data_IF_613236030407
#
_entry.id   IF_613236030407
#
_cell.length_a   1.000
_cell.length_b   1.000
_cell.length_c   1.000
_cell.angle_alpha   90.00
_cell.angle_beta   90.00
_cell.angle_gamma   90.00
#
_symmetry.space_group_name_H-M   'P 1'
#
loop_
_entity.id
_entity.type
_entity.pdbx_description
1 polymer ?
#
# COMPACT_ATOMS: atom_id res chain seq x y z
N UNK A 1 18.52 -26.27 6.70
CA UNK A 1 18.79 -25.47 6.36
C UNK A 1 19.32 -24.39 7.51
N UNK A 2 20.40 -23.88 7.57
CA UNK A 2 21.01 -23.25 8.52
C UNK A 2 20.87 -21.76 8.97
N UNK A 3 19.79 -21.19 10.12
CA UNK A 3 19.73 -19.99 10.47
C UNK A 3 20.61 -18.62 9.46
N UNK A 4 21.31 -18.84 9.45
CA UNK A 4 22.34 -17.54 9.06
C UNK A 4 21.62 -18.20 7.04
N UNK A 5 21.85 -19.19 6.36
CA UNK A 5 21.38 -19.25 5.17
C UNK A 5 19.72 -18.98 4.98
N UNK A 6 18.94 -19.11 5.71
CA UNK A 6 17.65 -18.62 5.77
C UNK A 6 17.69 -17.03 6.07
N UNK A 7 18.44 -16.29 7.06
CA UNK A 7 18.18 -15.56 7.27
C UNK A 7 18.98 -14.57 5.59
N UNK A 8 20.06 -14.65 4.92
CA UNK A 8 20.52 -14.36 3.56
C UNK A 8 19.37 -14.25 2.34
N UNK A 9 18.77 -15.63 2.50
CA UNK A 9 17.96 -16.00 1.55
C UNK A 9 16.87 -15.16 1.67
N UNK A 10 16.21 -14.88 2.91
CA UNK A 10 15.06 -13.86 3.23
C UNK A 10 15.50 -12.40 2.99
N UNK A 11 16.53 -12.21 3.17
CA UNK A 11 17.46 -10.54 3.23
C UNK A 11 17.02 -10.54 1.27
N UNK A 12 17.91 -11.54 0.88
CA UNK A 12 17.75 -11.25 -0.95
C UNK A 12 16.80 -11.31 -1.53
N UNK A 13 15.87 -11.65 -1.25
CA UNK A 13 14.24 -11.77 -1.46
C UNK A 13 13.24 -10.17 -1.48
N UNK A 14 14.24 -9.61 -0.05
CA UNK A 14 13.42 -8.17 0.05
C UNK A 14 14.43 -7.37 -0.61
N UNK A 15 15.98 -7.93 -1.55
CA UNK A 15 16.38 -6.84 -2.09
C UNK A 15 15.49 -6.37 -3.32
N UNK A 16 15.91 -4.94 -3.76
CA UNK A 16 14.96 -3.97 -4.25
C UNK A 16 15.88 -4.67 -6.47
N UNK A 17 14.74 -5.03 -6.93
CA UNK A 17 15.21 -5.62 -7.97
C UNK A 17 14.68 -4.36 -9.14
N UNK A 18 15.59 -3.86 -9.93
CA UNK A 18 15.16 -2.99 -10.46
C UNK A 18 15.31 -3.29 -12.55
N UNK A 19 14.07 -3.14 -13.06
CA UNK A 19 13.70 -2.35 -14.16
C UNK A 19 13.94 -1.73 -14.83
N UNK A 20 14.20 -1.72 -16.45
CA UNK A 20 13.59 -0.92 -17.59
C UNK A 20 12.10 -0.31 -17.04
N UNK A 21 11.22 0.71 -17.97
CA UNK A 21 9.88 0.26 -17.97
C UNK A 21 9.51 -0.43 -18.87
N UNK A 22 10.27 -0.66 -20.31
CA UNK A 22 9.82 -2.22 -21.16
C UNK A 22 9.92 -3.22 -20.61
N UNK A 23 10.47 -3.92 -19.14
CA UNK A 23 10.90 -4.57 -18.74
C UNK A 23 9.58 -4.70 -17.25
N UNK A 24 9.29 -3.71 -16.99
CA UNK A 24 8.34 -3.45 -15.76
C UNK A 24 6.73 -3.81 -16.78
N UNK A 25 6.44 -2.47 -18.03
CA UNK A 25 4.88 -3.50 -18.82
C UNK A 25 5.19 -4.80 -19.42
N UNK A 26 6.05 -5.16 -19.71
CA UNK A 26 5.94 -6.45 -20.05
C UNK A 26 5.90 -7.41 -18.82
N UNK A 27 6.16 -7.20 -18.01
CA UNK A 27 5.79 -7.79 -16.80
C UNK A 27 4.51 -7.55 -16.01
N UNK A 28 3.37 -6.55 -16.11
CA UNK A 28 2.27 -6.36 -15.98
C UNK A 28 1.87 -7.03 -16.99
N UNK A 29 2.19 -7.88 -18.23
CA UNK A 29 1.44 -8.38 -19.09
C UNK A 29 1.12 -9.42 -19.04
N UNK A 30 2.19 -10.53 -17.72
CA UNK A 30 2.47 -12.16 -17.24
C UNK A 30 1.54 -11.87 -15.72
N UNK A 31 2.21 -10.81 -15.09
CA UNK A 31 1.49 -10.87 -13.46
C UNK A 31 0.80 -9.54 -13.08
N UNK A 32 -0.46 -9.54 -13.42
CA UNK A 32 -1.66 -8.39 -13.11
C UNK A 32 -1.22 -8.19 -11.36
N UNK A 33 -0.64 -8.59 -10.82
CA UNK A 33 -0.16 -8.22 -9.12
C UNK A 33 1.15 -6.98 -9.19
N UNK A 34 1.70 -6.77 -10.36
CA UNK A 34 2.51 -6.27 -10.83
C UNK A 34 1.93 -4.19 -10.82
N UNK A 35 0.71 -4.27 -11.20
CA UNK A 35 0.00 -3.00 -11.11
C UNK A 35 -1.15 -3.13 -9.59
N UNK A 36 -0.84 -3.95 -9.38
CA UNK A 36 -2.35 -4.56 -8.26
C UNK A 36 -2.45 -3.23 -7.27
N UNK A 37 -2.97 -2.64 -7.05
CA UNK A 37 -3.43 -1.34 -6.25
C UNK A 37 -3.31 -1.74 -4.32
N UNK A 38 -3.21 -1.22 -3.40
CA UNK A 38 -3.28 -1.26 -2.21
C UNK A 38 -4.41 -2.29 -1.48
N UNK A 39 -5.30 -2.32 -2.12
CA UNK A 39 -6.52 -3.15 -1.78
C UNK A 39 -6.54 -4.34 -2.15
N UNK A 40 -6.12 -4.25 -3.66
CA UNK A 40 -6.31 -5.71 -3.89
C UNK A 40 -5.11 -6.41 -3.62
N UNK A 41 -3.73 -5.95 -2.94
CA UNK A 41 -2.22 -6.39 -3.09
C UNK A 41 -2.68 -6.63 -1.34
N UNK A 42 -3.61 -5.96 -0.27
CA UNK A 42 -4.35 -6.21 1.15
C UNK A 42 -4.73 -8.01 1.00
N UNK A 43 -5.28 -8.31 0.14
CA UNK A 43 -7.01 -9.07 -0.29
C UNK A 43 -5.87 -10.46 -0.35
N UNK A 44 -4.75 -10.05 -1.55
CA UNK A 44 -3.89 -11.01 -1.57
C UNK A 44 -3.05 -11.64 -0.43
N UNK A 45 -2.70 -10.80 0.53
CA UNK A 45 -2.05 -11.11 1.72
C UNK A 45 -3.05 -11.87 3.03
N UNK A 46 -4.37 -11.55 2.73
CA UNK A 46 -5.41 -12.58 3.84
C UNK A 46 -5.23 -13.20 2.89
N UNK A 47 -5.94 -13.50 2.18
CA UNK A 47 -6.15 -14.86 1.52
C UNK A 47 -7.32 -15.41 1.28
N UNK A 48 -7.92 -16.60 0.77
CA UNK A 48 -9.09 -16.79 0.51
C UNK A 48 -9.61 -17.36 2.71
N UNK A 49 -11.02 -17.63 2.49
CA UNK A 49 -11.70 -17.62 4.49
C UNK A 49 -12.13 -19.15 3.75
N UNK A 50 -11.93 -19.77 4.91
CA UNK A 50 -12.14 -21.20 5.46
C UNK A 50 -13.76 -20.96 5.87
N UNK A 51 -14.97 -21.57 5.13
CA UNK A 51 -16.23 -21.35 5.10
C UNK A 51 -16.40 -22.75 6.74
N UNK A 52 -16.82 -22.54 7.85
CA UNK A 52 -16.79 -23.45 8.80
C UNK A 52 -18.65 -23.49 9.12
N UNK A 53 -18.86 -24.58 9.18
CA UNK A 53 -20.26 -24.98 9.38
C UNK A 53 -20.51 -24.73 10.67
N UNK A 54 -20.84 -24.05 11.66
CA UNK A 54 -21.11 -24.34 13.22
C UNK A 54 -21.97 -25.32 13.22
N UNK A 55 -23.13 -25.62 12.55
CA UNK A 55 -23.83 -26.76 13.20
C UNK A 55 -23.12 -28.16 13.68
N UNK A 56 -21.68 -28.14 13.00
CA UNK A 56 -20.73 -29.70 13.11
C UNK A 56 -20.10 -29.28 14.45
N UNK A 57 -20.01 -28.58 15.29
CA UNK A 57 -19.31 -28.08 16.43
C UNK A 57 -19.72 -27.45 17.50
N UNK A 58 -20.22 -28.72 18.17
CA UNK A 58 -21.49 -28.13 19.46
C UNK A 58 -21.07 -27.03 20.18
N UNK A 59 -19.93 -26.33 20.50
CA UNK A 59 -19.23 -25.09 20.98
C UNK A 59 -19.45 -23.70 20.18
N UNK A 60 -19.03 -23.82 18.95
CA UNK A 60 -19.43 -22.85 17.78
C UNK A 60 -21.01 -22.97 17.06
N UNK A 61 -21.72 -23.67 17.17
CA UNK A 61 -22.85 -23.90 17.43
C UNK A 61 -23.86 -23.16 18.48
N UNK A 62 -23.48 -23.07 19.49
CA UNK A 62 -24.15 -21.96 20.38
C UNK A 62 -23.54 -20.41 20.30
N UNK A 63 -22.45 -20.78 19.88
CA UNK A 63 -21.92 -19.13 19.57
C UNK A 63 -22.51 -18.28 18.58
N UNK A 64 -22.86 -18.80 17.49
CA UNK A 64 -23.34 -18.21 16.21
C UNK A 64 -24.49 -18.61 15.74
N UNK A 65 -25.41 -19.61 16.28
CA UNK A 65 -26.47 -19.88 16.25
C UNK A 65 -26.41 -21.05 15.11
N UNK A 66 -25.72 -21.75 14.83
CA UNK A 66 -25.84 -22.68 13.75
C UNK A 66 -25.60 -22.11 12.55
N UNK A 67 -24.95 -20.63 12.67
CA UNK A 67 -24.45 -19.73 10.88
C UNK A 67 -23.31 -20.35 10.21
N UNK A 68 -23.30 -20.61 8.84
CA UNK A 68 -21.73 -20.37 8.73
C UNK A 68 -21.17 -19.52 8.86
N UNK A 69 -19.94 -18.96 9.04
CA UNK A 69 -18.58 -17.99 9.12
C UNK A 69 -17.70 -17.83 8.28
N UNK A 70 -17.24 -17.07 8.09
CA UNK A 70 -15.80 -17.25 7.25
C UNK A 70 -15.03 -17.06 8.26
N UNK A 71 -13.96 -17.79 8.13
CA UNK A 71 -12.68 -17.55 9.05
C UNK A 71 -11.33 -17.45 8.07
N UNK A 72 -10.91 -16.38 8.46
CA UNK A 72 -9.32 -15.71 7.45
C UNK A 72 -8.63 -16.82 8.24
N UNK A 73 -7.59 -17.49 7.39
CA UNK A 73 -6.23 -18.08 8.36
C UNK A 73 -5.19 -16.87 8.64
N UNK A 74 -5.21 -16.20 7.77
CA UNK A 74 -4.31 -14.59 8.29
C UNK A 74 -5.11 -13.89 9.72
N UNK A 75 -6.30 -14.12 10.37
CA UNK A 75 -6.74 -13.26 11.52
C UNK A 75 -7.09 -14.67 12.47
N UNK A 76 -6.76 -15.47 12.45
CA UNK A 76 -6.49 -17.18 13.03
C UNK A 76 -6.51 -16.83 14.40
N UNK A 77 -6.31 -15.39 15.20
CA UNK A 77 -5.52 -15.22 16.21
C UNK A 77 -6.80 -14.69 17.37
N UNK A 78 -7.64 -13.73 16.17
CA UNK A 78 -8.79 -13.05 16.50
C UNK A 78 -10.02 -13.65 16.77
N UNK A 79 -10.10 -13.82 18.25
CA UNK A 79 -11.48 -15.24 18.67
C UNK A 79 -12.90 -13.87 19.15
N UNK A 80 -13.26 -14.25 18.48
CA UNK A 80 -14.99 -13.49 18.38
C UNK A 80 -15.15 -12.17 17.67
N UNK A 81 -14.47 -12.27 16.62
CA UNK A 81 -14.48 -11.16 15.85
C UNK A 81 -14.63 -11.29 14.30
N UNK A 82 -14.81 -12.66 14.01
CA UNK A 82 -15.38 -13.29 13.08
C UNK A 82 -16.05 -12.10 11.87
N UNK A 83 -17.17 -11.63 12.44
CA UNK A 83 -17.69 -10.23 11.65
C UNK A 83 -17.29 -9.39 11.67
N UNK A 84 -16.05 -8.73 12.48
CA UNK A 84 -15.41 -7.43 12.21
C UNK A 84 -14.69 -7.46 10.88
N UNK A 85 -14.16 -9.10 11.32
CA UNK A 85 -12.74 -9.39 9.98
C UNK A 85 -13.44 -9.24 8.73
N UNK A 86 -14.83 -9.79 8.77
CA UNK A 86 -15.38 -10.08 7.44
C UNK A 86 -15.66 -8.80 7.14
N UNK A 87 -15.99 -7.68 7.61
CA UNK A 87 -16.49 -6.44 7.10
C UNK A 87 -15.02 -5.52 7.17
N UNK A 88 -14.22 -5.94 7.59
CA UNK A 88 -12.67 -5.65 7.41
C UNK A 88 -12.63 -5.58 5.71
N UNK A 89 -12.63 -6.89 5.48
CA UNK A 89 -11.88 -7.99 4.26
C UNK A 89 -12.91 -7.26 3.19
N UNK A 90 -14.25 -7.22 3.52
CA UNK A 90 -15.62 -6.35 2.49
C UNK A 90 -14.60 -5.18 2.08
N UNK A 91 -14.56 -4.15 3.26
CA UNK A 91 -13.98 -3.28 2.47
C UNK A 91 -12.86 -2.87 1.30
N UNK A 92 -11.67 -4.05 2.08
CA UNK A 92 -10.55 -4.42 0.51
C UNK A 92 -11.45 -4.83 -0.62
N UNK A 93 -12.09 -5.82 -0.05
CA UNK A 93 -12.81 -6.12 -1.86
C UNK A 93 -13.45 -4.97 -2.28
N UNK A 94 -13.82 -4.34 -1.77
CA UNK A 94 -15.05 -3.31 -2.48
C UNK A 94 -14.03 -2.42 -3.14
N UNK A 95 -13.11 -1.98 -2.33
CA UNK A 95 -11.64 -0.75 -2.72
C UNK A 95 -11.23 -1.77 -3.98
N UNK A 96 -10.39 -2.90 -3.87
CA UNK A 96 -9.86 -3.43 -5.22
C UNK A 96 -10.52 -3.64 -6.36
N UNK A 97 -12.33 -3.40 -6.35
CA UNK A 97 -13.39 -3.19 -7.01
C UNK A 97 -13.26 -1.90 -7.73
N UNK A 98 -12.62 -1.07 -7.21
CA UNK A 98 -13.08 0.29 -7.59
C UNK A 98 -14.36 1.26 -6.82
N UNK A 99 -14.96 -0.04 -6.09
CA UNK A 99 -16.45 0.99 -5.83
C UNK A 99 -15.78 1.61 -4.65
N UNK A 100 -16.57 2.59 -4.22
CA UNK A 100 -16.33 3.93 -3.08
C UNK A 100 -15.49 3.74 -2.03
N UNK A 101 -15.22 2.48 -1.54
CA UNK A 101 -14.96 2.33 -0.56
C UNK A 101 -13.01 2.67 -0.55
N UNK A 102 -12.34 2.79 -1.56
CA UNK A 102 -11.30 3.07 -2.21
C UNK A 102 -11.09 4.77 -1.92
N UNK A 103 -12.07 5.42 -1.64
CA UNK A 103 -11.55 6.94 -1.51
C UNK A 103 -12.03 6.54 0.26
N UNK A 104 -12.62 6.35 1.18
CA UNK A 104 -12.92 6.65 2.04
C UNK A 104 -11.57 6.02 3.00
N UNK A 105 -12.15 6.08 4.37
CA UNK A 105 -11.38 5.91 5.24
C UNK A 105 -11.68 4.94 6.59
N UNK A 106 -10.88 3.61 6.46
CA UNK A 106 -11.70 2.41 7.14
C UNK A 106 -11.19 3.61 8.98
N UNK A 107 -12.20 3.14 9.75
CA UNK A 107 -12.50 3.87 11.01
C UNK A 107 -12.43 2.53 12.17
N UNK A 108 -12.03 1.78 12.58
CA UNK A 108 -12.32 0.91 13.64
C UNK A 108 -12.92 1.65 15.08
N UNK A 109 -13.85 1.69 15.46
CA UNK A 109 -14.56 2.06 16.67
C UNK A 109 -15.14 1.09 17.68
N UNK A 110 -14.98 1.07 18.84
CA UNK A 110 -14.97 0.52 19.54
C UNK A 110 -14.62 0.65 21.42
N UNK A 111 -15.21 -0.49 22.33
CA UNK A 111 -14.20 -0.22 23.44
C UNK A 111 -12.91 0.02 23.50
N UNK A 112 -11.95 0.66 24.81
CA UNK A 112 -11.09 0.08 24.98
C UNK A 112 -10.59 -1.47 25.44
N UNK A 113 -9.59 -1.60 24.69
CA UNK A 113 -8.76 -3.38 24.76
C UNK A 113 -9.79 -4.23 23.48
N UNK A 114 -10.76 -3.76 22.99
CA UNK A 114 -11.26 -4.61 21.80
C UNK A 114 -10.84 -4.87 20.55
N UNK A 115 -9.60 -5.10 20.91
CA UNK A 115 -7.96 -5.41 19.93
C UNK A 115 -8.34 -4.62 18.18
N UNK A 116 -8.72 -3.15 18.40
CA UNK A 116 -8.45 -2.30 16.90
C UNK A 116 -6.72 -2.45 16.88
N UNK A 117 -6.27 -2.02 17.58
CA UNK A 117 -5.08 -1.42 17.35
C UNK A 117 -4.38 -2.94 17.16
N UNK A 118 -4.92 -4.14 17.78
CA UNK A 118 -4.31 -5.45 16.57
C UNK A 118 -4.41 -5.81 15.46
N UNK A 119 -5.61 -5.35 15.11
CA UNK A 119 -6.34 -5.39 14.18
C UNK A 119 -5.51 -4.24 12.99
N UNK A 120 -4.87 -3.36 13.33
CA UNK A 120 -4.52 -2.66 12.76
C UNK A 120 -2.75 -3.12 12.61
N UNK A 121 -2.15 -3.60 13.41
CA UNK A 121 -1.11 -4.16 13.42
C UNK A 121 -0.70 -5.20 12.64
N UNK A 122 -1.89 -6.42 12.66
CA UNK A 122 -1.98 -7.18 11.73
C UNK A 122 -2.11 -6.86 10.05
N UNK A 123 -3.26 -5.97 9.98
CA UNK A 123 -3.25 -5.24 8.37
C UNK A 123 -1.86 -4.92 8.35
N UNK A 124 -1.54 -4.62 9.03
CA UNK A 124 0.26 -3.96 8.33
C UNK A 124 1.58 -4.96 7.96
N UNK A 125 1.17 -5.86 8.97
CA UNK A 125 1.71 -6.97 8.87
C UNK A 125 1.37 -8.43 7.36
N UNK A 126 0.89 -7.97 7.34
CA UNK A 126 -0.19 -8.48 5.84
C UNK A 126 0.29 -7.71 4.68
N UNK A 127 0.13 -6.38 4.89
CA UNK A 127 0.51 -5.56 4.00
C UNK A 127 2.38 -5.91 3.47
N UNK A 128 2.84 -6.48 4.46
CA UNK A 128 4.51 -6.43 4.23
C UNK A 128 4.75 -7.41 3.31
N UNK A 129 3.76 -8.76 2.82
CA UNK A 129 3.65 -9.59 2.14
C UNK A 129 3.98 -9.89 0.67
N UNK A 130 3.25 -8.31 0.16
CA UNK A 130 2.87 -8.39 -1.40
C UNK A 130 3.88 -7.25 -1.61
N UNK A 131 4.55 -6.96 -2.27
CA UNK A 131 5.36 -5.98 -2.91
C UNK A 131 4.71 -5.28 -3.99
N UNK A 132 5.23 -3.96 -4.16
CA UNK A 132 4.81 -3.55 -5.01
C UNK A 132 5.81 -2.55 -6.02
N UNK A 133 5.28 -2.20 -7.06
CA UNK A 133 6.25 -1.44 -7.88
C UNK A 133 6.74 0.30 -8.03
N UNK A 134 7.71 0.72 -7.94
CA UNK A 134 7.43 2.52 -7.34
C UNK A 134 8.79 2.39 -8.85
N UNK A 135 8.91 3.97 -9.14
CA UNK A 135 9.71 4.72 -9.69
C UNK A 135 10.79 4.48 -8.63
N UNK A 136 12.36 4.38 -9.17
CA UNK A 136 13.64 4.71 -8.69
C UNK A 136 13.64 5.33 -8.15
N UNK A 137 14.05 6.37 -6.81
CA UNK A 137 14.26 7.29 -6.20
C UNK A 137 13.13 7.99 -6.16
N UNK A 138 11.96 7.64 -6.38
CA UNK A 138 10.78 8.38 -6.08
C UNK A 138 10.37 9.11 -4.41
N UNK A 139 10.38 9.74 -3.95
CA UNK A 139 10.33 10.00 -2.27
C UNK A 139 9.34 9.68 -1.88
N UNK A 140 8.16 9.32 -2.90
CA UNK A 140 6.17 9.39 -2.29
C UNK A 140 6.12 7.84 -2.93
N UNK A 141 6.60 7.00 -3.50
CA UNK A 141 6.50 5.45 -3.57
C UNK A 141 6.47 5.43 -5.23
N UNK A 142 6.04 6.69 -5.73
CA UNK A 142 4.81 6.85 -6.39
C UNK A 142 4.81 5.57 -7.89
N UNK A 143 3.61 5.65 -8.10
CA UNK A 143 3.39 4.12 -9.52
C UNK A 143 4.15 4.39 -10.47
N UNK A 144 4.46 3.73 -11.52
CA UNK A 144 5.55 3.91 -12.43
C UNK A 144 4.10 4.15 -13.84
N UNK A 145 2.76 3.77 -13.46
CA UNK A 145 1.89 4.05 -14.54
C UNK A 145 1.41 5.53 -14.69
N UNK A 146 1.99 6.36 -13.44
CA UNK A 146 1.68 7.70 -12.98
C UNK A 146 2.48 8.15 -14.41
N UNK A 147 3.24 8.02 -14.99
CA UNK A 147 4.14 8.47 -16.49
C UNK A 147 3.58 8.72 -17.56
N UNK A 148 1.93 7.76 -17.78
CA UNK A 148 1.33 7.58 -19.05
C UNK A 148 -0.33 8.34 -18.37
N UNK A 149 -0.52 8.73 -19.93
CA UNK A 149 -1.65 9.51 -19.56
C UNK A 149 -3.09 8.74 -19.74
N UNK A 150 -4.37 9.08 -18.88
CA UNK A 150 -5.39 8.59 -19.26
C UNK A 150 -6.55 8.45 -20.30
N UNK A 151 -6.13 9.03 -20.98
CA UNK A 151 -6.68 9.40 -22.36
C UNK A 151 -6.04 8.71 -23.63
N UNK A 152 -4.44 9.83 -24.12
CA UNK A 152 -3.46 9.50 -25.00
C UNK A 152 -3.26 7.88 -24.82
N UNK A 153 -2.71 6.84 -23.82
CA UNK A 153 -1.60 6.22 -23.25
C UNK A 153 -2.72 4.49 -23.03
N UNK A 154 -3.92 5.14 -22.56
CA UNK A 154 -4.84 3.93 -21.76
C UNK A 154 -5.15 2.81 -22.85
N UNK A 155 -5.81 3.52 -23.93
CA UNK A 155 -5.92 2.86 -25.23
C UNK A 155 -4.86 1.71 -25.77
N UNK A 156 -3.45 1.91 -25.50
CA UNK A 156 -2.38 1.58 -26.03
C UNK A 156 -1.93 0.22 -25.17
N UNK A 157 -2.00 0.84 -23.87
CA UNK A 157 -1.84 -0.38 -23.07
C UNK A 157 -2.43 -1.30 -22.56
N UNK A 158 -4.07 -0.71 -22.82
CA UNK A 158 -5.07 -2.36 -22.47
C UNK A 158 -5.13 -3.32 -23.67
N UNK A 159 -4.32 -2.38 -25.16
CA UNK A 159 -4.13 -3.34 -25.93
C UNK A 159 -2.68 -4.24 -25.55
N UNK A 160 -1.37 -3.33 -25.79
CA UNK A 160 -0.32 -3.76 -25.74
C UNK A 160 0.11 -5.02 -24.29
N UNK A 161 -0.20 -4.78 -23.17
CA UNK A 161 0.22 -5.02 -22.17
C UNK A 161 -1.29 -5.33 -21.02
N UNK A 162 -2.74 -5.54 -21.38
CA UNK A 162 -3.34 -5.81 -20.92
C UNK A 162 -3.86 -4.91 -19.31
N UNK A 163 -3.57 -3.66 -19.62
CA UNK A 163 -3.40 -3.15 -17.74
C UNK A 163 -4.30 -2.20 -18.33
N UNK A 164 -6.03 -2.14 -17.37
CA UNK A 164 -7.07 -1.83 -17.80
C UNK A 164 -6.70 -0.10 -17.65
N UNK A 165 -7.62 0.25 -17.84
CA UNK A 165 -7.39 2.14 -17.81
C UNK A 165 -7.82 2.79 -16.37
N UNK A 166 -8.60 2.21 -15.27
CA UNK A 166 -8.55 1.92 -13.94
C UNK A 166 -7.84 2.65 -13.43
N UNK A 167 -5.69 2.08 -13.93
CA UNK A 167 -5.21 1.69 -13.13
C UNK A 167 -4.08 2.91 -13.21
N UNK A 168 -4.68 3.97 -14.12
CA UNK A 168 -4.10 4.82 -14.53
C UNK A 168 -4.28 6.45 -14.40
N UNK A 169 -5.07 5.95 -13.00
CA UNK A 169 -5.88 7.40 -12.37
C UNK A 169 -4.72 8.39 -11.25
N UNK A 170 -2.99 7.79 -11.28
CA UNK A 170 -2.23 8.67 -10.55
C UNK A 170 -1.70 9.54 -11.41
N UNK A 171 -1.13 10.37 -10.71
CA UNK A 171 -0.91 11.79 -11.48
C UNK A 171 1.20 12.36 -11.06
N UNK A 172 1.36 12.39 -11.49
CA UNK A 172 3.08 12.98 -11.47
C UNK A 172 3.17 13.58 -10.18
N UNK A 173 4.33 13.35 -9.37
CA UNK A 173 4.80 13.85 -8.53
C UNK A 173 5.74 15.19 -9.12
N UNK A 174 5.33 16.21 -7.84
CA UNK A 174 6.04 17.37 -8.13
C UNK A 174 7.86 16.81 -8.47
N UNK A 175 8.13 16.25 -7.58
CA UNK A 175 9.32 14.84 -8.03
C UNK A 175 9.46 15.06 -9.40
N UNK A 176 9.02 13.57 -9.90
CA UNK A 176 8.99 13.07 -11.42
C UNK A 176 8.48 14.40 -12.08
N UNK A 177 7.69 14.66 -12.10
CA UNK A 177 7.35 16.33 -13.07
C UNK A 177 8.97 16.72 -13.42
N UNK A 178 9.87 17.03 -11.99
CA UNK A 178 10.79 17.80 -12.37
C UNK A 178 12.04 16.85 -13.36
N UNK A 179 12.28 15.34 -12.82
CA UNK A 179 12.98 14.29 -13.52
C UNK A 179 12.58 14.34 -15.02
N UNK A 180 11.20 14.20 -15.23
CA UNK A 180 10.87 14.45 -16.98
C UNK A 180 10.50 15.56 -17.59
N UNK A 181 11.26 16.42 -16.70
CA UNK A 181 11.99 17.70 -17.64
C UNK A 181 13.03 17.60 -17.69
N UNK A 182 13.66 17.08 -16.63
CA UNK A 182 15.55 17.10 -16.99
C UNK A 182 15.72 15.84 -18.18
N UNK A 183 14.89 14.80 -18.35
CA UNK A 183 14.79 13.69 -19.03
C UNK A 183 14.67 14.34 -20.71
N UNK A 184 14.20 15.43 -20.82
CA UNK A 184 13.31 15.84 -22.12
C UNK A 184 12.01 15.34 -22.62
N UNK A 185 11.25 14.76 -21.71
CA UNK A 185 10.14 13.96 -22.27
C UNK A 185 10.93 12.41 -21.71
N UNK A 186 12.26 12.25 -22.15
CA UNK A 186 12.34 10.73 -22.43
C UNK A 186 11.92 9.76 -21.22
N UNK A 187 10.62 9.40 -20.71
CA UNK A 187 9.97 8.51 -20.15
C UNK A 187 11.05 6.87 -20.12
N UNK A 188 12.14 6.35 -20.91
CA UNK A 188 12.60 5.34 -20.92
C UNK A 188 13.73 5.78 -19.46
N UNK A 189 14.25 6.67 -19.66
CA UNK A 189 14.66 7.08 -18.18
C UNK A 189 14.98 6.59 -17.26
N UNK A 190 12.94 6.83 -16.91
CA UNK A 190 13.14 6.53 -15.75
C UNK A 190 13.27 4.67 -15.37
N UNK A 191 13.60 4.35 -13.97
CA UNK A 191 13.40 3.05 -13.54
C UNK A 191 12.66 2.85 -13.12
N UNK A 192 12.29 1.55 -12.67
CA UNK A 192 11.24 0.60 -11.80
C UNK A 192 12.17 0.03 -10.67
N UNK A 193 11.65 -0.16 -10.22
CA UNK A 193 11.94 -0.62 -8.71
C UNK A 193 11.06 -1.49 -7.75
N UNK A 194 11.22 -2.95 -7.65
CA UNK A 194 10.07 -3.49 -7.02
C UNK A 194 10.79 -3.46 -5.18
N UNK A 195 9.38 -3.09 -4.58
CA UNK A 195 9.57 -2.33 -3.24
C UNK A 195 8.70 -3.75 -2.07
N UNK A 196 9.10 -4.40 -1.25
CA UNK A 196 8.38 -4.93 0.06
C UNK A 196 8.04 -3.63 0.88
N UNK A 197 6.44 -3.60 0.96
CA UNK A 197 6.25 -2.36 2.23
C UNK A 197 6.79 -2.82 3.53
N UNK A 198 7.40 -1.86 4.46
CA UNK A 198 7.95 -2.35 5.93
C UNK A 198 7.49 -1.16 6.52
N UNK A 199 6.93 -1.87 7.75
CA UNK A 199 6.31 -0.96 9.03
C UNK A 199 8.25 -0.42 9.27
N UNK A 200 8.84 -0.74 9.84
CA UNK A 200 10.45 -0.37 9.87
C UNK A 200 10.82 0.62 9.59
N UNK A 201 10.68 0.40 7.78
CA UNK A 201 11.64 0.97 7.11
C UNK A 201 10.55 2.50 6.41
N UNK A 202 9.48 2.27 7.06
CA UNK A 202 8.46 3.13 6.74
C UNK A 202 8.23 3.51 5.17
N UNK A 203 8.17 1.84 4.49
CA UNK A 203 7.91 2.48 2.86
C UNK A 203 6.77 1.23 2.89
N UNK A 204 5.54 2.12 1.89
CA UNK A 204 4.34 1.64 2.08
C UNK A 204 3.46 1.61 2.95
N UNK A 205 3.87 1.63 4.10
CA UNK A 205 3.31 1.37 5.32
C UNK A 205 3.54 2.87 6.55
N UNK A 206 3.10 3.84 7.00
CA UNK A 206 3.45 4.86 7.91
C UNK A 206 2.44 4.63 9.41
N UNK A 207 2.73 5.24 10.22
CA UNK A 207 1.91 5.11 11.34
C UNK A 207 2.09 6.86 11.57
N UNK A 208 1.04 7.70 12.07
CA UNK A 208 1.21 9.03 12.46
C UNK A 208 0.50 9.00 13.51
N UNK A 209 1.39 9.55 14.67
CA UNK A 209 1.13 9.54 16.07
C UNK A 209 0.23 11.17 15.89
N UNK A 210 -0.87 11.13 17.03
CA UNK A 210 -1.44 12.73 17.03
C UNK A 210 -0.62 14.05 17.54
N UNK A 211 -0.68 15.05 17.06
CA UNK A 211 -0.16 16.04 17.18
C UNK A 211 -0.63 16.83 18.44
N UNK A 212 -0.04 17.49 19.17
CA UNK A 212 -0.78 18.27 20.29
C UNK A 212 -1.82 19.12 19.67
N UNK A 213 -2.81 19.09 19.73
CA UNK A 213 -4.17 19.92 19.38
C UNK A 213 -3.60 21.71 19.01
N UNK A 214 -3.14 21.91 20.04
CA UNK A 214 -2.29 23.38 20.33
C UNK A 214 -0.87 23.72 19.33
N UNK A 215 -0.48 22.52 18.58
CA UNK A 215 0.42 22.26 17.33
C UNK A 215 -0.11 22.12 16.24
N UNK A 216 -0.39 22.94 15.10
CA UNK A 216 -0.80 22.29 13.77
C UNK A 216 0.24 21.71 13.02
N UNK A 217 1.81 21.23 13.29
CA UNK A 217 2.62 21.02 12.45
C UNK A 217 1.88 19.74 11.42
N UNK A 218 1.46 20.03 10.26
CA UNK A 218 1.19 19.27 9.65
C UNK A 218 2.12 18.44 8.70
N UNK A 219 4.02 18.94 9.17
CA UNK A 219 4.61 18.13 8.49
C UNK A 219 4.69 16.82 8.44
N UNK A 220 4.18 16.23 9.80
CA UNK A 220 4.13 14.85 10.16
C UNK A 220 3.23 13.85 9.09
N UNK A 221 2.47 14.59 8.49
CA UNK A 221 1.64 14.08 7.07
C UNK A 221 2.03 14.79 5.86
N UNK A 222 2.39 15.91 5.32
CA UNK A 222 2.79 16.15 4.21
C UNK A 222 4.05 15.86 4.01
N UNK A 223 5.04 16.35 5.35
CA UNK A 223 6.36 16.67 4.82
C UNK A 223 7.00 18.33 5.17
N UNK A 224 7.75 18.89 4.72
CA UNK A 224 8.17 20.30 5.21
C UNK A 224 9.67 20.22 4.07
N UNK A 225 10.00 21.33 4.15
CA UNK A 225 10.66 21.97 3.29
C UNK A 225 12.04 21.81 4.21
N UNK A 226 13.00 21.70 3.52
CA UNK A 226 14.73 21.15 4.24
C UNK A 226 15.57 22.25 4.22
N UNK A 227 15.68 23.07 4.80
CA UNK A 227 16.43 24.26 5.42
C UNK A 227 17.73 23.85 4.43
N UNK A 228 17.92 22.75 4.92
CA UNK A 228 19.65 22.39 4.46
C UNK A 228 19.80 22.19 3.17
N UNK A 229 19.12 22.39 2.53
CA UNK A 229 19.01 21.58 1.25
C UNK A 229 18.74 23.40 -0.07
N UNK A 230 18.20 24.49 0.95
CA UNK A 230 18.15 25.96 0.49
C UNK A 230 19.03 26.34 0.19
N UNK A 231 20.71 25.94 0.16
CA UNK A 231 22.01 26.27 -0.47
C UNK A 231 21.88 25.82 -1.83
N UNK A 232 20.98 25.11 -2.40
CA UNK A 232 21.43 23.85 -3.60
C UNK A 232 20.27 24.47 -4.34
N UNK A 233 18.63 24.43 -3.84
CA UNK A 233 17.81 24.15 -4.48
C UNK A 233 16.74 25.60 -4.00
N UNK A 234 16.14 26.45 -4.75
CA UNK A 234 14.81 26.95 -4.42
C UNK A 234 13.95 26.43 -3.66
N UNK A 235 13.52 27.85 -2.63
CA UNK A 235 12.20 27.24 -1.72
C UNK A 235 11.03 26.10 -2.35
N UNK A 236 10.72 26.38 -3.66
CA UNK A 236 9.47 25.75 -4.57
C UNK A 236 9.97 24.61 -5.22
N UNK A 237 11.47 24.17 -5.07
CA UNK A 237 11.86 23.34 -5.57
C UNK A 237 11.58 22.21 -5.11
N UNK A 238 10.96 20.95 -6.01
CA UNK A 238 10.87 19.38 -5.59
C UNK A 238 11.70 18.89 -4.81
N UNK A 239 13.13 19.22 -4.79
CA UNK A 239 14.08 18.77 -4.67
C UNK A 239 14.54 19.39 -3.02
N UNK A 240 14.39 20.39 -2.90
CA UNK A 240 14.06 21.14 -1.26
C UNK A 240 13.37 20.62 -0.31
N UNK A 241 12.54 19.92 -0.97
CA UNK A 241 11.09 19.29 0.10
C UNK A 241 11.42 18.10 0.66
N UNK A 242 11.25 17.95 2.04
CA UNK A 242 11.49 16.77 2.70
C UNK A 242 10.17 15.66 3.00
N UNK A 243 9.65 14.80 1.77
CA UNK A 243 8.61 14.02 1.91
C UNK A 243 8.55 12.63 2.65
N UNK A 244 8.87 13.44 4.03
CA UNK A 244 9.13 12.87 5.22
C UNK A 244 7.65 12.30 6.00
N UNK A 245 6.74 13.26 5.33
CA UNK A 245 5.09 13.00 6.23
C UNK A 245 4.92 11.00 5.81
N UNK A 246 3.69 10.95 6.35
CA UNK A 246 3.23 10.24 6.61
C UNK A 246 2.42 9.42 5.75
N UNK A 247 2.06 10.56 4.65
CA UNK A 247 0.72 10.35 3.68
C UNK A 247 1.99 9.81 2.42
N UNK A 248 3.18 10.67 2.05
CA UNK A 248 4.20 10.59 1.22
C UNK A 248 4.80 8.69 1.39
N UNK A 249 5.07 8.52 2.45
CA UNK A 249 6.04 7.15 3.54
C UNK A 249 4.72 6.08 3.01
N UNK A 250 3.37 6.47 3.22
CA UNK A 250 2.35 5.21 3.13
C UNK A 250 2.21 5.05 1.81
N UNK A 251 2.29 5.83 0.72
CA UNK A 251 1.69 5.96 -0.92
C UNK A 251 1.76 4.54 -1.21
N UNK A 252 0.85 4.36 -2.06
CA UNK A 252 1.01 2.83 -2.61
C UNK A 252 0.59 1.70 -0.99
N UNK A 253 0.23 2.21 0.09
CA UNK A 253 0.43 1.37 0.94
C UNK A 253 -0.80 1.56 2.11
N UNK A 254 -0.75 1.81 3.56
CA UNK A 254 -1.33 1.77 4.46
C UNK A 254 -0.70 2.78 5.32
N UNK A 255 -1.48 3.82 5.94
CA UNK A 255 -1.64 5.23 7.04
C UNK A 255 -2.15 4.61 7.88
N UNK A 256 -1.67 4.61 9.20
CA UNK A 256 -2.65 4.38 10.25
C UNK A 256 -2.04 6.09 10.90
N UNK A 257 -4.03 5.97 11.31
CA UNK A 257 -4.15 7.49 12.19
C UNK A 257 -4.11 7.04 13.89
N UNK A 258 -3.55 6.84 14.37
CA UNK A 258 -3.82 6.25 16.11
C UNK A 258 -4.93 6.65 16.75
N UNK A 259 -5.06 8.24 16.45
CA UNK A 259 -6.08 9.30 16.86
C UNK A 259 -6.21 10.40 15.65
N UNK A 260 -7.70 10.45 15.46
CA UNK A 260 -7.84 11.30 14.63
C UNK A 260 -9.10 12.80 15.78
N UNK A 261 -8.59 13.61 15.84
CA UNK A 261 -9.51 14.56 16.86
C UNK A 261 -9.97 15.72 15.71
#
# INVERSE_FOLDING_TARGET
MDIYSSFATRFEKTREEEFSLEEYLALCKEDPNAYATAGERMLTAIGEPEQIDTRNDPRLSRIFANKVIKVYPAFREFYGMEDVIEQVVAYFRHAAQGLEEKKQILYLLGPVGGGKSSIAERLKQLMERVPFYAIKGSPVNESPLGLFDYDEDGPILEEQYGIPRRYLKSILSPWAVKRLHEYNGDIRKFRVVRRFPSILRQIGIAKTEPGDENNQDISSLVGKVDIRKLEQYAQDDADAYSYSGGLCLANQGMLEFVEMF
#
